data_IF_764375325550
#
_entry.id   IF_764375325550
#
_cell.length_a   1.000
_cell.length_b   1.000
_cell.length_c   1.000
_cell.angle_alpha   90.00
_cell.angle_beta   90.00
_cell.angle_gamma   90.00
#
_symmetry.space_group_name_H-M   'P 1'
#
loop_
_entity.id
_entity.type
_entity.pdbx_description
1 polymer ?
#
# COMPACT_ATOMS: atom_id res chain seq x y z
N UNK A 1 -14.31 7.27 13.19
CA UNK A 1 -13.66 7.24 11.71
C UNK A 1 -12.02 7.91 11.59
N UNK A 2 -11.85 8.49 11.94
CA UNK A 2 -9.99 9.04 11.89
C UNK A 2 -8.88 8.10 11.44
N UNK A 3 -9.53 6.68 12.69
CA UNK A 3 -8.28 5.70 12.33
C UNK A 3 -8.07 4.93 11.48
N UNK A 4 -8.89 5.05 10.07
CA UNK A 4 -8.89 3.93 9.16
C UNK A 4 -8.40 4.77 8.23
N UNK A 5 -8.27 6.09 8.37
CA UNK A 5 -7.65 7.20 7.26
C UNK A 5 -5.91 7.11 7.45
N UNK A 6 -6.24 7.24 9.29
CA UNK A 6 -4.53 6.77 9.21
C UNK A 6 -3.65 5.68 9.06
N UNK A 7 -4.38 4.74 9.05
CA UNK A 7 -4.24 3.26 8.47
C UNK A 7 -3.55 3.34 7.26
N UNK A 8 -4.55 3.44 6.57
CA UNK A 8 -4.77 3.51 4.77
C UNK A 8 -3.23 4.66 4.59
N UNK A 9 -2.73 5.72 5.22
CA UNK A 9 -1.84 6.64 5.14
C UNK A 9 -0.61 5.71 5.29
N UNK A 10 -0.58 4.96 6.58
CA UNK A 10 0.40 4.42 6.73
C UNK A 10 0.67 2.72 5.41
N UNK A 11 -0.23 2.39 5.51
CA UNK A 11 -0.21 1.28 4.27
C UNK A 11 0.79 1.66 3.16
N UNK A 12 0.38 3.00 2.45
CA UNK A 12 0.49 3.95 1.50
C UNK A 12 2.29 4.05 1.79
N UNK A 13 2.80 4.65 2.74
CA UNK A 13 4.07 4.82 3.07
C UNK A 13 5.08 3.69 2.94
N UNK A 14 4.46 3.04 3.52
CA UNK A 14 5.72 1.54 3.64
C UNK A 14 5.33 1.05 2.46
N UNK A 15 3.89 0.87 1.58
CA UNK A 15 4.62 0.90 0.30
C UNK A 15 5.27 1.36 -0.44
N UNK A 16 5.30 2.45 -0.86
CA UNK A 16 6.65 3.28 -1.43
C UNK A 16 7.90 3.48 -0.68
N UNK A 17 8.12 3.18 0.36
CA UNK A 17 9.35 2.89 1.36
C UNK A 17 10.23 1.34 0.84
N UNK A 18 9.06 0.50 1.14
CA UNK A 18 9.60 -0.52 0.15
C UNK A 18 9.73 -0.63 -1.91
N UNK A 19 9.14 0.51 -2.12
CA UNK A 19 9.77 0.21 -3.81
C UNK A 19 10.89 0.50 -4.07
N UNK A 20 11.44 1.89 -2.86
CA UNK A 20 12.88 2.20 -3.30
C UNK A 20 14.11 1.25 -3.43
N UNK A 21 13.97 0.22 -2.50
CA UNK A 21 15.21 -1.40 -1.83
C UNK A 21 14.62 -1.99 -3.14
N UNK A 22 13.65 -2.32 -3.47
CA UNK A 22 13.68 -2.85 -4.72
C UNK A 22 13.73 -3.01 -5.95
N UNK A 23 13.20 -1.34 -6.53
CA UNK A 23 13.58 -0.88 -7.78
C UNK A 23 14.93 -0.39 -7.82
N UNK A 24 15.35 0.63 -6.99
CA UNK A 24 16.99 0.66 -7.59
C UNK A 24 18.42 0.27 -6.60
N UNK A 25 18.09 -0.36 -5.29
CA UNK A 25 19.11 -1.74 -5.12
C UNK A 25 18.95 -3.30 -5.22
N UNK A 26 17.41 -3.38 -5.90
CA UNK A 26 17.25 -4.65 -6.49
C UNK A 26 17.88 -5.45 -5.28
N UNK A 27 17.30 -5.18 -4.26
CA UNK A 27 17.55 -6.02 -2.68
C UNK A 27 16.39 -7.04 -3.17
N UNK A 28 16.95 -8.37 -2.79
CA UNK A 28 16.49 -9.91 -2.23
C UNK A 28 15.25 -10.02 -1.52
N UNK A 29 14.31 -10.45 -1.19
CA UNK A 29 13.13 -10.50 -0.46
C UNK A 29 13.90 -10.85 1.39
N UNK A 30 14.53 -11.63 1.57
CA UNK A 30 15.52 -11.97 2.45
C UNK A 30 15.96 -10.60 2.73
N UNK A 31 17.29 -9.94 1.84
CA UNK A 31 17.29 -8.44 2.75
C UNK A 31 16.08 -7.34 2.95
N UNK A 32 15.36 -7.62 1.98
CA UNK A 32 14.26 -6.59 2.68
C UNK A 32 13.59 -7.07 4.01
N UNK A 33 13.22 -8.25 3.91
CA UNK A 33 13.19 -8.90 5.04
C UNK A 33 13.98 -8.36 6.51
N UNK A 34 15.06 -8.34 6.41
CA UNK A 34 16.12 -7.62 7.11
C UNK A 34 15.89 -6.07 7.38
N UNK A 35 16.16 -5.02 6.27
CA UNK A 35 15.89 -4.07 6.46
C UNK A 35 14.27 -3.68 7.58
N UNK A 36 13.64 -4.19 6.77
CA UNK A 36 12.22 -4.40 7.90
C UNK A 36 11.93 -4.22 9.36
N UNK A 37 12.97 -5.47 9.27
CA UNK A 37 12.69 -6.38 10.53
C UNK A 37 13.94 -5.24 11.62
N UNK A 38 15.23 -4.99 10.70
CA UNK A 38 15.69 -3.61 11.95
C UNK A 38 15.18 -2.53 11.75
N UNK A 39 14.59 -1.85 10.75
CA UNK A 39 12.93 -0.75 11.47
C UNK A 39 12.54 -1.03 12.45
N UNK A 40 11.62 -2.21 12.50
CA UNK A 40 10.67 -2.98 13.34
C UNK A 40 11.43 -2.77 14.85
N UNK A 41 12.83 -2.90 15.21
CA UNK A 41 13.85 -2.43 16.50
C UNK A 41 13.97 -1.21 16.83
N UNK A 42 13.80 0.17 15.94
CA UNK A 42 14.25 1.25 16.06
C UNK A 42 12.83 1.81 16.67
N UNK A 43 12.67 3.34 15.97
CA UNK A 43 12.13 4.32 16.19
C UNK A 43 10.75 3.97 14.81
N UNK A 44 10.39 2.75 14.17
CA UNK A 44 8.98 2.42 13.23
C UNK A 44 8.47 1.19 13.78
N UNK A 45 9.00 1.04 15.42
CA UNK A 45 8.61 -0.16 15.73
C UNK A 45 7.06 -0.20 16.12
N UNK A 46 6.23 -0.98 15.19
CA UNK A 46 4.88 -1.10 14.95
C UNK A 46 4.22 -2.31 13.94
N UNK A 47 2.83 -2.33 14.30
CA UNK A 47 2.39 -3.75 14.10
C UNK A 47 2.71 -3.98 12.34
N UNK A 48 2.15 -2.73 11.37
CA UNK A 48 2.01 -2.73 10.36
C UNK A 48 4.00 -3.30 9.27
N UNK A 49 4.49 -2.71 10.29
CA UNK A 49 5.81 -3.12 9.69
C UNK A 49 6.92 -4.48 10.48
N UNK A 50 6.13 -4.83 11.57
CA UNK A 50 5.94 -6.15 11.91
C UNK A 50 5.64 -6.99 10.86
N UNK A 51 4.33 -6.90 10.26
CA UNK A 51 3.93 -8.17 9.20
C UNK A 51 4.33 -7.70 8.10
N UNK A 52 4.58 -6.59 7.75
CA UNK A 52 5.66 -6.43 6.41
C UNK A 52 6.83 -7.00 6.06
N UNK A 53 8.02 -7.02 7.18
CA UNK A 53 8.91 -8.48 7.27
C UNK A 53 8.60 -9.47 7.48
N UNK A 54 7.35 -10.28 8.02
CA UNK A 54 6.86 -11.48 7.77
C UNK A 54 6.14 -11.62 6.12
N UNK A 55 5.86 -10.90 5.74
CA UNK A 55 5.13 -11.58 4.54
C UNK A 55 5.94 -11.40 3.29
N UNK A 56 7.72 -10.91 3.46
CA UNK A 56 8.65 -11.11 2.27
C UNK A 56 9.14 -12.77 3.04
N UNK A 57 8.78 -13.23 3.89
CA UNK A 57 8.86 -15.15 4.31
C UNK A 57 7.96 -16.08 3.36
N UNK A 58 6.82 -15.25 2.96
CA UNK A 58 5.74 -16.04 2.56
C UNK A 58 6.52 -16.48 0.93
N UNK A 59 6.14 -17.79 1.12
CA UNK A 59 7.13 -18.86 -0.66
C UNK A 59 5.77 -18.46 -1.17
N UNK A 60 5.47 -18.77 -2.98
CA UNK A 60 4.28 -19.27 -3.18
C UNK A 60 4.59 -20.84 -3.98
N UNK A 61 3.56 -21.06 -3.68
CA UNK A 61 3.81 -22.81 -4.24
C UNK A 61 3.62 -23.08 -5.22
N UNK A 62 3.43 -21.97 -6.59
CA UNK A 62 3.47 -22.34 -7.97
C UNK A 62 5.14 -21.67 -8.40
N UNK A 63 5.85 -21.61 -7.73
CA UNK A 63 7.33 -21.35 -8.43
C UNK A 63 7.22 -20.15 -9.14
N UNK A 64 6.53 -19.52 -9.73
CA UNK A 64 6.07 -17.89 -10.06
C UNK A 64 5.87 -16.72 -9.65
N UNK A 65 7.66 -16.08 -9.22
CA UNK A 65 7.49 -14.88 -8.14
C UNK A 65 6.60 -15.42 -7.06
N UNK A 66 7.23 -14.27 -6.19
CA UNK A 66 6.05 -13.93 -4.95
C UNK A 66 5.07 -13.30 -4.83
N UNK A 67 3.86 -14.14 -3.78
CA UNK A 67 2.41 -13.88 -4.03
C UNK A 67 2.36 -12.10 -3.65
N UNK A 68 3.36 -11.47 -2.97
CA UNK A 68 2.97 -10.09 -2.52
C UNK A 68 3.01 -9.38 -3.45
N UNK A 69 4.11 -9.56 -5.10
CA UNK A 69 4.64 -8.51 -6.19
C UNK A 69 3.26 -7.70 -6.53
N UNK A 70 2.82 -9.47 -6.78
CA UNK A 70 1.45 -9.19 -8.26
C UNK A 70 0.23 -8.80 -6.75
N UNK A 71 0.22 -8.90 -5.90
CA UNK A 71 -0.80 -8.14 -4.96
C UNK A 71 -0.27 -6.42 -4.82
N UNK A 72 0.48 -6.36 -4.93
CA UNK A 72 1.14 -4.80 -4.62
C UNK A 72 0.85 -3.92 -5.65
N UNK A 73 0.86 -4.95 -7.05
CA UNK A 73 0.60 -4.73 -8.72
C UNK A 73 -0.93 -4.22 -8.51
N UNK A 74 -1.67 -5.09 -7.99
CA UNK A 74 -2.88 -5.37 -8.08
C UNK A 74 -3.72 -3.82 -7.49
N UNK A 75 -3.07 -3.64 -6.45
CA UNK A 75 -3.64 -2.56 -5.46
C UNK A 75 -3.08 -0.85 -5.63
N UNK A 76 -1.98 -0.83 -6.42
CA UNK A 76 -1.09 -0.09 -6.93
C UNK A 76 -2.14 0.49 -7.98
N UNK A 77 -2.35 -0.53 -8.99
CA UNK A 77 -3.33 -0.50 -10.35
C UNK A 77 -4.73 0.06 -9.74
N UNK A 78 -5.64 -0.87 -8.86
CA UNK A 78 -6.77 -0.33 -8.22
C UNK A 78 -6.86 1.47 -7.34
N UNK A 79 -5.68 1.38 -7.29
CA UNK A 79 -5.33 2.61 -6.26
C UNK A 79 -5.23 3.87 -7.52
N UNK A 80 -4.55 3.96 -8.40
CA UNK A 80 -4.05 3.83 -10.04
C UNK A 80 -5.51 4.62 -10.25
N UNK A 81 -6.32 3.51 -10.85
CA UNK A 81 -7.56 3.33 -11.71
C UNK A 81 -8.62 4.46 -10.64
N UNK A 82 -8.74 4.54 -9.76
CA UNK A 82 -9.59 5.23 -8.30
C UNK A 82 -9.29 6.28 -8.51
N UNK A 83 -7.55 7.30 -8.64
CA UNK A 83 -7.50 8.42 -8.87
C UNK A 83 -8.06 9.02 -10.00
N UNK A 84 -7.45 8.12 -10.72
CA UNK A 84 -7.37 8.99 -12.04
C UNK A 84 -9.44 8.94 -11.95
N UNK A 85 -9.81 7.84 -12.21
CA UNK A 85 -11.42 7.96 -11.48
C UNK A 85 -12.07 9.36 -11.00
N UNK A 86 -11.30 9.55 -10.15
CA UNK A 86 -11.80 10.68 -9.35
C UNK A 86 -11.17 11.72 -9.63
N UNK A 87 -10.17 11.94 -10.37
CA UNK A 87 -9.70 13.21 -11.18
C UNK A 87 -10.62 13.17 -12.27
N UNK A 88 -10.60 12.17 -12.80
CA UNK A 88 -11.53 12.28 -14.65
C UNK A 88 -13.40 12.74 -13.79
N UNK A 89 -13.95 11.99 -13.32
CA UNK A 89 -15.29 12.42 -12.31
C UNK A 89 -15.31 14.15 -11.87
N UNK A 90 -13.87 14.43 -11.19
CA UNK A 90 -13.89 16.12 -10.89
C UNK A 90 -13.80 16.92 -12.01
N UNK A 91 -13.37 16.43 -13.09
CA UNK A 91 -12.51 17.29 -14.36
C UNK A 91 -14.43 17.05 -15.17
N UNK A 92 -15.13 16.68 -14.91
CA UNK A 92 -16.42 16.60 -15.67
C UNK A 92 -17.62 17.04 -14.81
N UNK A 93 -17.83 16.74 -13.52
CA UNK A 93 -18.75 17.17 -12.41
C UNK A 93 -18.36 18.06 -11.39
N UNK A 94 -17.20 18.41 -11.32
CA UNK A 94 -16.86 19.82 -10.04
C UNK A 94 -16.81 19.11 -9.03
N UNK A 95 -17.25 19.83 -8.26
CA UNK A 95 -17.62 19.60 -6.81
C UNK A 95 -18.62 18.82 -5.97
N UNK A 96 -19.40 18.25 -7.03
CA UNK A 96 -20.43 17.06 -7.26
C UNK A 96 -19.82 15.68 -7.09
N UNK A 97 -18.82 15.82 -7.18
CA UNK A 97 -18.07 14.26 -7.23
C UNK A 97 -17.20 14.40 -5.55
N UNK A 98 -17.17 15.02 -5.14
CA UNK A 98 -16.95 14.91 -3.19
C UNK A 98 -17.37 14.39 -2.86
N UNK A 99 -18.98 13.87 -2.79
CA UNK A 99 -20.24 13.31 -2.55
C UNK A 99 -19.84 11.62 -2.67
N UNK A 100 -19.43 11.30 -3.95
CA UNK A 100 -18.54 10.07 -4.73
C UNK A 100 -17.88 9.56 -3.87
N UNK A 101 -16.54 10.67 -3.74
CA UNK A 101 -15.62 10.18 -2.94
C UNK A 101 -15.92 9.69 -1.88
N UNK A 102 -15.76 10.66 -1.48
CA UNK A 102 -15.86 11.00 0.78
C UNK A 102 -17.43 9.64 0.99
N UNK A 103 -17.87 9.48 -0.18
CA UNK A 103 -18.70 8.31 0.67
C UNK A 103 -19.82 8.99 1.52
N UNK A 104 -20.17 9.97 0.94
CA UNK A 104 -21.15 11.52 2.17
C UNK A 104 -22.46 10.52 1.51
N UNK A 105 -22.73 9.12 1.92
CA UNK A 105 -24.02 9.01 1.96
C UNK A 105 -25.03 9.49 2.57
N UNK A 106 -25.96 10.22 2.03
CA UNK A 106 -26.93 10.92 2.66
C UNK A 106 -27.24 9.77 4.07
N UNK A 107 -27.16 10.55 5.23
CA UNK A 107 -27.65 10.21 6.48
C UNK A 107 -28.94 9.57 6.02
N UNK A 108 -29.47 8.44 5.80
CA UNK A 108 -30.79 7.64 6.23
C UNK A 108 -31.03 7.28 7.82
#
# INVERSE_FOLDING_TARGET
>A
MVHNGIEYGDMQLIAKAYDVPKSVSKLSNEELRNVFSEWNKGELLSFLIDITADIFSIKDDKGEGCVYEGLIQAFCGLTFVYVLLGLNGHLAYGDQTLDIVTLNLPQC
#
